data_IF_977758756408
#
_entry.id   IF_977758756408
#
_cell.length_a   1.000
_cell.length_b   1.000
_cell.length_c   1.000
_cell.angle_alpha   90.00
_cell.angle_beta   90.00
_cell.angle_gamma   90.00
#
_symmetry.space_group_name_H-M   'P 1'
#
loop_
_entity.id
_entity.type
_entity.pdbx_description
1 polymer ?
#
# COMPACT_ATOMS: atom_id res chain seq x y z
N UNK A 1 53.85 -52.32 13.67
CA UNK A 1 52.45 -51.48 14.60
C UNK A 1 52.50 -49.75 13.83
N UNK A 2 51.11 -50.30 13.62
CA UNK A 2 50.53 -48.69 12.91
C UNK A 2 49.54 -47.86 13.92
N UNK A 3 50.04 -46.83 13.81
CA UNK A 3 49.36 -45.89 15.11
C UNK A 3 47.72 -46.09 14.93
N UNK A 4 47.57 -45.59 15.88
CA UNK A 4 46.01 -45.95 16.25
C UNK A 4 45.07 -44.78 16.25
N UNK A 5 43.41 -44.88 15.73
CA UNK A 5 42.61 -43.45 15.48
C UNK A 5 42.26 -42.86 16.52
N UNK A 6 42.63 -41.85 17.00
CA UNK A 6 41.44 -40.59 17.51
C UNK A 6 41.28 -39.76 17.22
N UNK A 7 39.65 -39.32 16.50
CA UNK A 7 39.08 -38.36 15.89
C UNK A 7 38.39 -38.01 16.93
N UNK A 8 38.99 -37.62 18.62
CA UNK A 8 38.20 -36.89 19.65
C UNK A 8 37.02 -35.74 19.20
N UNK A 9 36.00 -35.69 19.01
CA UNK A 9 34.88 -35.05 19.32
C UNK A 9 35.59 -33.50 20.00
N UNK A 10 34.77 -32.93 18.67
CA UNK A 10 34.67 -31.11 19.01
C UNK A 10 33.67 -31.05 19.54
N UNK A 11 33.01 -30.58 20.87
CA UNK A 11 31.77 -30.75 21.33
C UNK A 11 31.13 -29.66 20.89
N UNK A 12 29.67 -29.52 20.47
CA UNK A 12 29.00 -29.33 20.00
C UNK A 12 28.21 -30.04 18.83
N UNK A 13 26.42 -29.76 18.88
CA UNK A 13 26.19 -30.14 17.91
C UNK A 13 26.06 -29.80 16.68
N UNK A 14 26.82 -30.33 15.71
CA UNK A 14 27.29 -30.84 14.16
C UNK A 14 26.19 -30.60 13.86
N UNK A 15 25.66 -28.68 13.18
CA UNK A 15 24.95 -28.87 12.22
C UNK A 15 25.28 -29.34 11.06
N UNK A 16 24.70 -30.63 10.48
CA UNK A 16 25.23 -31.65 9.27
C UNK A 16 24.58 -30.57 8.07
N UNK A 17 25.17 -30.08 7.38
CA UNK A 17 25.35 -29.43 6.40
C UNK A 17 25.17 -31.15 5.31
N UNK A 18 24.36 -31.62 4.86
CA UNK A 18 24.41 -32.66 4.07
C UNK A 18 24.40 -32.00 2.94
N UNK A 19 25.48 -31.79 2.11
CA UNK A 19 25.87 -31.50 0.88
C UNK A 19 25.34 -32.39 -0.26
N UNK A 20 23.71 -32.34 -0.77
CA UNK A 20 23.30 -32.79 -1.74
C UNK A 20 24.08 -32.47 -3.17
N UNK A 21 24.78 -33.58 -3.98
CA UNK A 21 25.46 -32.59 -5.34
C UNK A 21 24.52 -32.56 -6.40
N UNK A 22 23.07 -32.25 -5.90
CA UNK A 22 21.98 -31.84 -6.61
C UNK A 22 20.89 -30.60 -6.41
N UNK A 23 21.47 -30.25 -4.38
CA UNK A 23 20.15 -29.23 -4.31
C UNK A 23 21.32 -28.29 -3.48
N UNK A 24 21.36 -27.05 -3.81
CA UNK A 24 22.44 -26.05 -3.28
C UNK A 24 22.22 -26.06 -1.62
N UNK A 25 22.96 -25.67 -0.70
CA UNK A 25 22.97 -25.08 0.57
C UNK A 25 21.23 -24.66 0.76
N UNK A 26 20.36 -25.34 1.25
CA UNK A 26 19.39 -25.33 2.51
C UNK A 26 19.77 -24.37 3.72
N UNK A 27 20.52 -23.06 3.34
CA UNK A 27 20.00 -22.36 4.76
C UNK A 27 18.32 -22.15 4.70
N UNK A 28 18.05 -22.74 6.16
CA UNK A 28 16.77 -22.43 6.66
C UNK A 28 16.62 -20.79 6.83
N UNK A 29 16.98 -19.91 6.39
CA UNK A 29 16.37 -18.44 5.79
C UNK A 29 16.24 -19.19 4.38
N UNK A 30 15.14 -19.42 4.40
CA UNK A 30 14.14 -19.45 2.98
C UNK A 30 13.74 -18.10 2.62
N UNK A 31 14.80 -17.18 2.03
CA UNK A 31 13.87 -16.21 0.91
C UNK A 31 13.48 -16.78 -0.20
N UNK A 32 12.25 -17.37 -0.06
CA UNK A 32 11.12 -18.21 -0.76
C UNK A 32 10.74 -17.16 -1.77
N UNK A 33 11.12 -17.46 -2.70
CA UNK A 33 10.81 -16.64 -3.77
C UNK A 33 8.83 -16.12 -4.07
N UNK A 34 8.42 -16.34 -2.67
CA UNK A 34 6.93 -16.32 -2.54
C UNK A 34 6.90 -14.29 -1.35
N UNK A 35 8.05 -13.70 -2.00
CA UNK A 35 7.64 -12.49 -1.56
C UNK A 35 6.73 -11.72 -2.62
N UNK A 36 5.88 -12.06 -3.49
CA UNK A 36 5.00 -11.82 -4.40
C UNK A 36 3.63 -12.31 -3.66
N UNK A 37 2.92 -11.00 -3.05
CA UNK A 37 1.97 -10.80 -2.65
C UNK A 37 1.51 -10.63 -0.88
N UNK A 38 2.64 -9.73 -0.35
CA UNK A 38 3.00 -9.53 0.72
C UNK A 38 1.82 -7.71 0.49
N UNK A 39 0.50 -7.88 1.36
CA UNK A 39 0.03 -6.75 1.51
C UNK A 39 0.79 -5.04 1.84
N UNK A 40 0.85 -4.31 1.12
CA UNK A 40 1.30 -2.94 1.15
C UNK A 40 0.44 -1.97 0.82
N UNK A 41 0.10 -1.37 2.09
CA UNK A 41 -1.12 -0.71 2.03
C UNK A 41 -0.21 1.15 2.07
N UNK A 42 -0.87 1.88 1.57
CA UNK A 42 -0.86 3.28 1.10
C UNK A 42 -1.78 3.94 2.11
N UNK A 43 -1.42 4.94 3.36
CA UNK A 43 -2.41 5.75 3.50
C UNK A 43 -2.23 7.16 3.48
N UNK A 44 -3.02 7.71 3.28
CA UNK A 44 -3.09 9.53 3.06
C UNK A 44 -4.36 10.04 4.13
N UNK A 45 -4.10 11.30 4.14
CA UNK A 45 -5.17 12.06 4.94
C UNK A 45 -5.22 13.62 4.49
N UNK A 46 -6.25 13.97 4.81
CA UNK A 46 -6.74 15.77 4.32
C UNK A 46 -7.85 16.29 5.28
N UNK A 47 -7.78 17.28 5.01
CA UNK A 47 -8.90 17.94 6.08
C UNK A 47 -8.25 18.29 7.58
N UNK A 48 -7.06 18.10 7.63
CA UNK A 48 -6.39 18.60 9.09
C UNK A 48 -5.74 20.07 8.75
N UNK A 49 -5.18 20.97 9.94
CA UNK A 49 -4.44 21.65 9.63
C UNK A 49 -3.31 21.31 10.05
N UNK A 50 -2.30 22.03 10.42
CA UNK A 50 -0.59 22.30 10.68
C UNK A 50 -0.68 21.61 12.00
N UNK A 51 -1.59 21.63 12.53
CA UNK A 51 -1.78 21.21 13.92
C UNK A 51 -2.02 19.94 14.11
N UNK A 52 -2.46 19.32 13.37
CA UNK A 52 -3.71 17.87 13.37
C UNK A 52 -5.03 18.32 13.81
N UNK A 53 -5.66 19.74 13.62
CA UNK A 53 -6.84 19.48 14.27
C UNK A 53 -7.66 19.60 12.72
N UNK A 54 -8.68 19.74 12.68
CA UNK A 54 -9.79 19.00 11.70
C UNK A 54 -10.16 20.48 11.11
N UNK A 55 -9.63 20.46 9.71
CA UNK A 55 -10.46 22.06 8.95
C UNK A 55 -10.65 21.64 7.38
N UNK A 56 -11.72 22.39 7.09
CA UNK A 56 -12.35 21.89 6.00
C UNK A 56 -11.64 21.51 4.84
N UNK A 57 -11.96 20.35 4.32
CA UNK A 57 -11.41 19.84 3.02
C UNK A 57 -11.22 21.05 1.89
N UNK A 58 -10.29 20.87 1.10
CA UNK A 58 -10.14 21.62 -0.20
C UNK A 58 -9.90 20.95 -1.54
N UNK A 59 -10.40 21.44 -2.46
CA UNK A 59 -9.89 20.93 -3.87
C UNK A 59 -8.32 20.88 -4.08
N UNK A 60 -7.40 19.82 -3.47
CA UNK A 60 -6.13 19.86 -4.01
C UNK A 60 -5.50 18.32 -3.87
N UNK A 61 -4.04 18.50 -3.77
CA UNK A 61 -3.57 17.22 -3.80
C UNK A 61 -3.00 16.77 -2.84
N UNK A 62 -3.04 16.52 -1.62
CA UNK A 62 -2.94 16.04 -0.35
C UNK A 62 -1.66 14.93 -0.11
N UNK A 63 -1.43 14.25 -1.53
CA UNK A 63 -0.10 13.10 -0.83
C UNK A 63 0.58 12.88 -2.40
N UNK A 64 1.61 12.95 -2.09
CA UNK A 64 2.60 12.44 -3.62
C UNK A 64 3.73 11.59 -2.77
N UNK A 65 3.86 9.97 -3.40
CA UNK A 65 4.52 9.21 -2.68
C UNK A 65 5.18 8.17 -3.61
N UNK A 66 6.43 7.99 -3.48
CA UNK A 66 7.21 7.15 -4.90
C UNK A 66 6.89 5.66 -4.39
N UNK A 67 6.80 4.78 -5.28
CA UNK A 67 6.73 3.48 -5.46
C UNK A 67 8.13 3.04 -5.52
N UNK A 68 8.67 2.16 -4.12
CA UNK A 68 9.96 1.90 -4.60
C UNK A 68 10.18 -0.12 -5.49
N UNK A 69 8.55 0.12 -6.02
CA UNK A 69 8.68 -1.69 -5.98
C UNK A 69 7.86 -1.93 -7.02
N UNK A 70 7.75 -3.05 -7.33
CA UNK A 70 6.34 -3.05 -8.74
C UNK A 70 5.37 -3.89 -7.54
N UNK A 71 4.13 -3.54 -7.99
CA UNK A 71 2.89 -3.75 -6.89
C UNK A 71 1.64 -3.68 -7.97
N UNK A 72 0.61 -3.93 -7.20
CA UNK A 72 -0.86 -3.74 -8.18
C UNK A 72 -2.18 -3.30 -6.66
N UNK A 73 -2.69 -2.38 -7.47
CA UNK A 73 -3.79 -1.87 -6.80
C UNK A 73 -5.41 -2.65 -6.75
N UNK A 74 -5.53 -2.75 -5.57
CA UNK A 74 -5.98 -3.71 -5.06
C UNK A 74 -7.65 -2.97 -4.27
N UNK A 75 -7.60 -1.96 -4.54
CA UNK A 75 -8.72 -1.38 -3.94
C UNK A 75 -8.94 -0.33 -3.06
N UNK A 76 -9.80 0.20 -2.19
CA UNK A 76 -9.48 1.23 -1.07
C UNK A 76 -10.39 1.37 0.00
N UNK A 77 -10.03 1.85 1.09
CA UNK A 77 -10.90 2.10 2.55
C UNK A 77 -10.89 3.82 2.43
N UNK A 78 -11.73 4.42 2.92
CA UNK A 78 -11.90 5.81 3.44
C UNK A 78 -13.24 5.95 4.64
N UNK A 79 -12.60 7.11 5.15
CA UNK A 79 -13.68 7.38 6.29
C UNK A 79 -13.70 9.02 6.47
N UNK A 80 -14.43 9.67 6.96
CA UNK A 80 -14.47 10.99 6.66
C UNK A 80 -15.32 11.81 7.97
N UNK A 81 -14.44 12.15 9.00
CA UNK A 81 -15.33 12.37 10.95
C UNK A 81 -15.95 13.60 10.37
N UNK A 82 -15.66 14.40 9.45
CA UNK A 82 -17.36 15.50 9.39
C UNK A 82 -17.48 14.92 7.61
N UNK A 83 -18.64 14.55 7.42
CA UNK A 83 -19.52 14.26 6.53
C UNK A 83 -19.67 16.12 5.28
N UNK A 84 -19.50 15.54 4.12
CA UNK A 84 -19.79 16.52 3.36
C UNK A 84 -20.96 16.91 2.84
N UNK A 85 -21.77 18.08 2.85
CA UNK A 85 -23.09 18.56 2.67
C UNK A 85 -23.52 19.66 1.92
N UNK A 86 -25.07 19.52 0.98
CA UNK A 86 -24.49 20.46 -0.33
C UNK A 86 -24.14 19.64 -1.44
N UNK A 87 -22.79 18.37 -1.52
CA UNK A 87 -22.64 17.60 -2.80
C UNK A 87 -21.62 16.80 -2.33
N UNK A 88 -21.58 16.22 -2.67
CA UNK A 88 -20.27 15.13 -2.67
C UNK A 88 -18.89 15.30 -2.86
N UNK A 89 -18.52 14.71 -1.60
CA UNK A 89 -16.58 15.04 -1.68
C UNK A 89 -16.01 13.59 -2.52
N UNK A 90 -15.42 14.23 -3.68
CA UNK A 90 -14.89 13.44 -4.41
C UNK A 90 -13.08 12.87 -4.63
N UNK A 91 -12.73 11.74 -4.44
CA UNK A 91 -11.41 11.45 -4.11
C UNK A 91 -10.81 11.03 -5.49
N UNK A 92 -9.42 10.94 -5.48
CA UNK A 92 -9.18 10.93 -6.78
C UNK A 92 -7.52 10.33 -6.52
N UNK A 93 -7.17 8.75 -6.80
CA UNK A 93 -5.47 8.42 -6.81
C UNK A 93 -5.07 8.12 -8.07
N UNK A 94 -3.80 9.25 -8.92
CA UNK A 94 -3.54 8.82 -9.94
C UNK A 94 -1.66 8.35 -9.68
N UNK A 95 -2.01 7.46 -10.77
CA UNK A 95 -0.45 6.77 -11.06
C UNK A 95 0.05 7.87 -12.49
N UNK A 96 1.55 8.54 -12.06
CA UNK A 96 1.79 9.61 -12.83
C UNK A 96 0.95 10.37 -13.63
N UNK A 97 0.03 11.39 -12.95
CA UNK A 97 -0.89 11.84 -13.06
C UNK A 97 -2.07 11.81 -14.25
N UNK A 98 -2.24 10.01 -13.87
CA UNK A 98 -3.37 9.71 -14.76
C UNK A 98 -3.88 8.85 -13.90
N UNK A 99 -5.88 9.09 -13.62
CA UNK A 99 -6.47 8.75 -12.63
C UNK A 99 -6.51 6.65 -12.90
N UNK A 100 -5.99 6.34 -11.27
CA UNK A 100 -5.95 4.63 -11.17
C UNK A 100 -7.63 3.86 -11.40
N UNK A 101 -8.82 5.02 -11.67
CA UNK A 101 -10.23 4.74 -11.16
C UNK A 101 -11.07 4.79 -12.64
N UNK A 102 -11.60 4.35 -12.98
CA UNK A 102 -13.05 4.52 -14.41
C UNK A 102 -14.54 5.24 -13.83
N UNK A 103 -14.24 4.86 -12.25
CA UNK A 103 -15.63 5.16 -11.59
C UNK A 103 -14.67 5.69 -10.25
N UNK A 104 -14.70 7.58 -9.73
CA UNK A 104 -14.01 7.65 -8.66
C UNK A 104 -14.70 7.47 -7.17
N UNK A 105 -13.87 7.20 -6.48
CA UNK A 105 -14.21 7.09 -5.26
C UNK A 105 -14.65 8.35 -4.30
N UNK A 106 -16.10 8.19 -3.21
CA UNK A 106 -16.57 9.69 -2.83
C UNK A 106 -17.50 9.15 -1.83
N UNK A 107 -17.30 10.29 -0.91
CA UNK A 107 -18.48 10.19 0.18
C UNK A 107 -19.76 10.84 -0.27
N UNK A 108 -20.98 10.10 0.45
CA UNK A 108 -21.55 10.49 -0.14
C UNK A 108 -22.41 11.61 0.87
N UNK A 109 -23.43 12.55 0.34
CA UNK A 109 -24.09 14.44 1.45
C UNK A 109 -24.67 12.79 2.55
N UNK A 110 -23.70 13.72 3.74
CA UNK A 110 -24.14 13.33 5.05
C UNK A 110 -23.96 11.42 5.48
N UNK A 111 -22.86 10.98 4.67
CA UNK A 111 -22.65 9.77 4.62
C UNK A 111 -20.51 10.03 5.29
N UNK A 112 -20.37 9.16 6.31
CA UNK A 112 -19.24 9.36 6.67
C UNK A 112 -18.02 8.08 6.13
N UNK A 113 -19.08 7.15 5.48
CA UNK A 113 -17.83 5.43 5.15
C UNK A 113 -17.91 5.60 3.28
N UNK A 114 -16.58 5.87 3.14
CA UNK A 114 -16.17 6.18 1.55
C UNK A 114 -17.09 4.88 0.22
N UNK A 115 -17.97 5.44 -0.43
CA UNK A 115 -18.12 4.60 -1.73
C UNK A 115 -17.13 4.26 -2.11
N UNK A 116 -16.44 2.83 -2.30
CA UNK A 116 -16.05 2.32 -3.38
C UNK A 116 -15.53 3.36 -4.80
N UNK A 117 -14.47 3.37 -5.38
CA UNK A 117 -14.53 3.26 -6.94
C UNK A 117 -14.51 2.16 -7.71
N UNK A 118 -14.06 2.25 -9.16
CA UNK A 118 -14.08 1.06 -9.75
C UNK A 118 -12.54 1.44 -10.10
N UNK A 119 -11.57 0.57 -9.72
CA UNK A 119 -10.47 0.47 -10.32
C UNK A 119 -10.21 0.17 -12.25
N UNK A 120 -10.00 0.59 -12.76
CA UNK A 120 -9.17 0.26 -14.55
C UNK A 120 -8.79 -1.31 -14.03
N UNK A 121 -9.60 -1.69 -15.16
CA UNK A 121 -8.76 -3.18 -15.17
C UNK A 121 -7.98 -3.75 -16.13
N UNK A 122 -7.14 -2.58 -16.69
CA UNK A 122 -6.18 -2.41 -17.83
C UNK A 122 -4.44 -2.86 -17.05
N UNK A 123 -3.84 -3.47 -17.34
CA UNK A 123 -2.48 -3.43 -16.87
C UNK A 123 -1.61 -2.10 -16.37
N UNK A 124 -2.08 -1.18 -17.38
CA UNK A 124 -1.60 0.12 -16.65
C UNK A 124 -2.90 0.73 -16.83
N UNK A 125 -3.36 1.07 -16.06
CA UNK A 125 -2.66 1.70 -14.47
C UNK A 125 -2.85 1.08 -13.50
N UNK A 126 -3.41 -0.22 -13.36
CA UNK A 126 -3.71 -1.50 -12.82
C UNK A 126 -2.32 -1.75 -11.40
N UNK A 127 -1.43 -1.78 -12.43
CA UNK A 127 0.16 -2.05 -11.85
C UNK A 127 0.82 -1.09 -11.74
N UNK A 128 1.37 -0.76 -11.09
CA UNK A 128 2.73 0.30 -10.57
C UNK A 128 4.07 -0.28 -10.31
N UNK A 129 5.19 0.49 -10.85
CA UNK A 129 6.42 0.01 -11.25
C UNK A 129 7.55 0.73 -9.80
N UNK A 130 8.76 0.35 -10.03
CA UNK A 130 9.55 1.84 -8.92
C UNK A 130 9.79 2.54 -10.10
N UNK A 131 10.01 3.90 -8.76
CA UNK A 131 9.71 5.24 -9.71
C UNK A 131 8.38 5.57 -9.94
N UNK A 132 7.34 5.10 -9.83
CA UNK A 132 5.88 5.57 -9.99
C UNK A 132 5.70 6.66 -9.35
N UNK A 133 5.09 7.59 -9.55
CA UNK A 133 3.98 8.46 -8.59
C UNK A 133 2.81 8.26 -8.34
N UNK A 134 2.45 7.97 -7.20
CA UNK A 134 1.38 7.44 -7.09
C UNK A 134 0.52 8.87 -5.90
N UNK A 135 0.08 10.00 -6.67
CA UNK A 135 -1.07 11.38 -6.15
C UNK A 135 -2.57 10.95 -5.52
N UNK A 136 -2.18 10.86 -4.12
CA UNK A 136 -3.60 10.99 -3.60
C UNK A 136 -4.53 12.76 -3.65
N UNK A 137 -5.78 12.93 -4.50
CA UNK A 137 -6.17 13.99 -4.34
C UNK A 137 -7.91 14.19 -4.40
N UNK A 138 -8.32 15.09 -3.96
CA UNK A 138 -9.66 15.95 -3.57
C UNK A 138 -9.88 16.78 -5.02
N UNK A 139 -10.98 16.61 -5.67
CA UNK A 139 -11.09 16.63 -6.52
C UNK A 139 -12.58 17.13 -7.04
N UNK A 140 -13.27 17.20 -5.74
CA UNK A 140 -14.48 17.85 -5.51
C UNK A 140 -14.93 17.76 -3.79
N UNK A 141 -15.29 18.93 -3.53
CA UNK A 141 -16.12 19.44 -2.01
C UNK A 141 -17.07 19.47 -1.96
N UNK A 142 -18.12 19.06 -0.74
CA UNK A 142 -19.36 19.50 -0.08
C UNK A 142 -19.13 21.33 -0.51
N UNK A 143 -20.86 21.84 -1.01
CA UNK A 143 -21.00 22.66 -1.36
C UNK A 143 -21.68 23.84 -0.15
N UNK A 144 -21.87 22.93 1.30
CA UNK A 144 -22.37 23.48 2.81
C UNK A 144 -20.96 23.48 3.00
N UNK A 145 -20.81 22.23 3.63
CA UNK A 145 -19.91 21.80 4.50
C UNK A 145 -19.10 20.90 3.48
N UNK A 146 -17.70 21.55 3.62
CA UNK A 146 -17.03 20.94 2.60
C UNK A 146 -16.31 18.57 2.95
N UNK A 147 -16.82 19.06 4.37
CA UNK A 147 -16.36 17.98 4.96
C UNK A 147 -14.73 18.03 5.78
N UNK A 148 -14.70 16.66 6.48
CA UNK A 148 -13.29 17.61 7.62
C UNK A 148 -12.91 15.61 8.10
N UNK A 149 -11.38 15.67 8.36
CA UNK A 149 -10.86 14.75 9.11
C UNK A 149 -10.82 13.32 7.99
N UNK A 150 -10.40 13.50 6.48
CA UNK A 150 -10.89 12.66 5.72
C UNK A 150 -9.62 11.28 5.95
N UNK A 151 -9.77 10.49 6.10
CA UNK A 151 -8.43 9.20 5.90
C UNK A 151 -8.49 8.20 5.07
N UNK A 152 -7.83 7.66 3.88
CA UNK A 152 -7.85 7.14 2.74
C UNK A 152 -6.70 6.22 2.76
N UNK A 153 -7.39 4.89 2.95
CA UNK A 153 -6.47 3.87 2.79
C UNK A 153 -6.47 3.26 1.16
N UNK A 154 -5.61 2.79 0.83
CA UNK A 154 -5.12 2.70 -0.57
C UNK A 154 -4.40 1.43 -0.29
N UNK A 155 -5.35 -0.10 -0.63
CA UNK A 155 -4.74 -1.23 -0.64
C UNK A 155 -4.00 -1.68 -1.76
N UNK A 156 -2.87 -1.88 -1.89
CA UNK A 156 -2.21 -2.46 -2.43
C UNK A 156 -1.06 -3.76 -2.10
N UNK A 157 -0.46 -4.54 -3.07
CA UNK A 157 0.22 -5.88 -2.86
C UNK A 157 1.44 -5.74 -3.68
N UNK A 158 2.70 -6.07 -2.99
CA UNK A 158 3.47 -6.45 -3.62
C UNK A 158 4.22 -7.68 -3.60
#
# INVERSE_FOLDING_TARGET
MPLQYITKYIWGPKIFSTADVTGGITTNWKFKDNLMWLPWDQVFIAGFDENMVQADIEVSAYGDVLSPRTGEFMGELGYIDTAPTGSVCIVDVEKNGTSIYSTKPQFAIGANELTAGTLLTTTDPKIFDPYDRITFKVTQVGSGTAGKGLRFALKCRV
#
